data_IF_382811862785
#
_entry.id   IF_382811862785
#
_cell.length_a   1.000
_cell.length_b   1.000
_cell.length_c   1.000
_cell.angle_alpha   90.00
_cell.angle_beta   90.00
_cell.angle_gamma   90.00
#
_symmetry.space_group_name_H-M   'P 1'
#
loop_
_entity.id
_entity.type
_entity.pdbx_description
1 polymer ?
#
# COMPACT_ATOMS: atom_id res chain seq x y z
N UNK A 1 -15.55 -2.87 -4.21
CA UNK A 1 -15.57 -2.98 -2.98
C UNK A 1 -14.87 -4.54 -2.40
N UNK A 2 -13.71 -5.00 -1.66
CA UNK A 2 -13.13 -5.93 -1.63
C UNK A 2 -13.51 -6.74 -0.48
N UNK A 3 -13.96 -7.71 -0.34
CA UNK A 3 -14.51 -8.56 0.62
C UNK A 3 -13.83 -8.52 1.64
N UNK A 4 -12.41 -8.39 2.25
CA UNK A 4 -11.58 -8.42 3.03
C UNK A 4 -11.43 -7.38 4.25
N UNK A 5 -12.24 -6.35 3.47
CA UNK A 5 -12.61 -5.02 3.90
C UNK A 5 -14.15 -4.90 4.27
N UNK A 6 -14.88 -6.07 4.07
CA UNK A 6 -16.45 -6.24 4.67
C UNK A 6 -16.36 -6.97 5.65
N UNK A 7 -15.22 -8.04 6.01
CA UNK A 7 -14.82 -9.38 6.98
C UNK A 7 -13.85 -8.89 7.94
N UNK A 8 -13.12 -7.68 8.11
CA UNK A 8 -12.21 -8.00 9.16
C UNK A 8 -12.21 -6.25 9.34
N UNK A 9 -12.38 -5.64 10.36
CA UNK A 9 -12.03 -4.79 10.88
C UNK A 9 -10.46 -3.83 10.62
N UNK A 10 -10.38 -2.91 9.98
CA UNK A 10 -9.47 -2.23 9.92
C UNK A 10 -8.30 -2.41 10.96
N UNK A 11 -8.69 -2.73 11.97
CA UNK A 11 -7.77 -3.18 13.30
C UNK A 11 -7.47 -4.44 13.30
N UNK A 12 -7.45 -5.30 12.41
CA UNK A 12 -7.37 -6.48 12.28
C UNK A 12 -6.22 -6.75 11.45
N UNK A 13 -6.04 -5.79 10.35
CA UNK A 13 -5.45 -5.63 9.06
C UNK A 13 -3.73 -4.93 9.58
N UNK A 14 -4.15 -3.99 10.48
CA UNK A 14 -2.91 -3.02 10.74
C UNK A 14 -2.15 -3.76 11.71
N UNK A 15 -0.68 -3.59 11.75
CA UNK A 15 0.35 -3.82 12.23
C UNK A 15 0.36 -2.79 13.49
N UNK A 16 -0.27 -3.05 14.97
CA UNK A 16 -0.31 -1.96 15.72
C UNK A 16 0.51 -1.61 16.58
N UNK A 17 1.81 -1.71 16.04
CA UNK A 17 3.05 -1.83 16.65
C UNK A 17 4.19 -0.59 15.59
N UNK A 18 3.74 -1.23 14.04
CA UNK A 18 4.35 0.00 13.24
C UNK A 18 3.06 1.32 13.04
N UNK A 19 2.32 1.35 13.52
CA UNK A 19 0.79 2.47 12.94
C UNK A 19 0.14 3.02 14.16
N UNK A 20 1.54 2.77 15.45
CA UNK A 20 1.02 3.64 16.49
C UNK A 20 0.02 4.77 16.29
N UNK A 21 1.21 5.52 15.28
CA UNK A 21 1.09 7.33 15.11
C UNK A 21 0.32 7.62 13.14
N UNK A 22 0.25 6.80 12.92
CA UNK A 22 -0.22 6.40 11.37
C UNK A 22 -1.58 7.47 11.27
N UNK A 23 -1.45 8.14 10.03
CA UNK A 23 -2.89 9.06 9.88
C UNK A 23 -3.76 7.49 9.38
N UNK A 24 -5.00 8.07 10.22
CA UNK A 24 -6.53 6.86 10.02
C UNK A 24 -6.72 7.04 8.73
N UNK A 25 -6.99 8.36 7.91
CA UNK A 25 -6.87 8.33 6.03
C UNK A 25 -5.74 7.85 5.98
N UNK A 26 -4.95 7.98 5.68
CA UNK A 26 -3.62 7.17 5.35
C UNK A 26 -3.56 5.83 5.43
N UNK A 27 -4.05 5.17 6.18
CA UNK A 27 -4.48 3.80 6.56
C UNK A 27 -5.36 3.58 5.22
N UNK A 28 -6.56 4.13 5.38
CA UNK A 28 -7.79 3.77 4.85
C UNK A 28 -7.22 3.73 3.17
N UNK A 29 -6.39 4.89 2.51
CA UNK A 29 -5.87 5.06 1.46
C UNK A 29 -5.42 3.90 0.86
N UNK A 30 -4.70 3.76 1.93
CA UNK A 30 -3.26 2.35 1.42
C UNK A 30 -4.18 0.85 1.22
N UNK A 31 -5.01 0.75 2.54
CA UNK A 31 -5.98 -0.49 2.16
C UNK A 31 -6.29 -0.63 1.00
N UNK A 32 -7.20 0.62 0.28
CA UNK A 32 -8.27 0.75 -0.80
C UNK A 32 -7.00 0.62 -2.17
N UNK A 33 -5.67 1.12 -1.86
CA UNK A 33 -4.74 0.75 -2.60
C UNK A 33 -4.72 -0.91 -3.06
N UNK A 34 -3.70 -1.26 -1.86
CA UNK A 34 -3.48 -2.71 -1.66
C UNK A 34 -4.90 -3.85 -2.06
N UNK A 35 -6.16 -3.41 -1.99
CA UNK A 35 -7.19 -4.15 -1.73
C UNK A 35 -7.81 -3.94 -3.61
N UNK A 36 -7.16 -3.05 -4.45
CA UNK A 36 -7.27 -3.14 -5.88
C UNK A 36 -5.81 -3.82 -6.37
N UNK A 37 -4.81 -3.28 -5.73
CA UNK A 37 -3.72 -4.59 -6.75
C UNK A 37 -4.32 -5.92 -6.43
N UNK A 38 -5.07 -6.34 -5.63
CA UNK A 38 -5.32 -7.70 -5.33
C UNK A 38 -6.66 -7.91 -5.76
N UNK A 39 -7.53 -7.28 -6.56
CA UNK A 39 -8.23 -7.53 -7.48
C UNK A 39 -7.94 -9.12 -7.85
N UNK A 40 -9.64 -9.86 -7.61
CA UNK A 40 -9.60 -11.26 -7.91
C UNK A 40 -9.82 -11.25 -9.36
N UNK A 41 -10.36 -10.25 -10.10
CA UNK A 41 -10.17 -9.84 -11.41
C UNK A 41 -9.06 -8.98 -12.19
N UNK A 42 -7.97 -9.53 -13.26
CA UNK A 42 -6.92 -8.90 -13.63
C UNK A 42 -7.49 -7.52 -14.20
N UNK A 43 -8.36 -7.22 -14.51
CA UNK A 43 -8.97 -5.83 -15.03
C UNK A 43 -9.11 -5.06 -13.97
N UNK A 44 -9.31 -5.38 -13.14
CA UNK A 44 -9.94 -4.74 -11.78
C UNK A 44 -8.66 -3.95 -11.28
N UNK A 45 -7.54 -4.87 -11.87
CA UNK A 45 -5.82 -4.52 -11.13
C UNK A 45 -5.36 -2.80 -11.94
N UNK A 46 -5.41 -2.38 -10.93
CA UNK A 46 -4.28 -0.99 -11.53
C UNK A 46 -2.70 -1.45 -12.27
N UNK A 47 -2.75 -0.48 -12.55
CA UNK A 47 -1.10 -0.37 -13.42
C UNK A 47 -0.47 0.36 -12.27
N UNK A 48 0.99 -0.17 -11.96
CA UNK A 48 2.24 0.25 -11.40
C UNK A 48 2.25 1.58 -11.49
N UNK A 49 2.25 2.42 -12.66
CA UNK A 49 2.04 4.25 -12.78
C UNK A 49 0.67 4.50 -12.02
N UNK A 50 0.05 4.15 -12.11
CA UNK A 50 -1.45 4.66 -11.16
C UNK A 50 -1.17 4.15 -10.00
N UNK A 51 -0.70 2.97 -9.34
CA UNK A 51 -0.43 2.64 -7.83
C UNK A 51 0.60 3.48 -7.28
N UNK A 52 1.64 4.18 -7.75
CA UNK A 52 2.45 5.37 -7.77
C UNK A 52 1.78 6.41 -7.40
N UNK A 53 0.73 6.89 -8.65
CA UNK A 53 0.27 8.01 -8.06
C UNK A 53 -0.51 8.54 -6.96
N UNK A 54 -1.08 7.22 -6.44
CA UNK A 54 -2.03 7.14 -5.16
C UNK A 54 -1.33 7.16 -4.31
N UNK A 55 -0.10 6.30 -4.19
CA UNK A 55 0.84 6.25 -2.97
C UNK A 55 1.40 7.71 -2.45
N UNK A 56 1.95 8.84 -3.66
CA UNK A 56 2.63 9.78 -3.80
C UNK A 56 1.35 10.94 -3.53
N UNK A 57 0.36 10.88 -3.68
CA UNK A 57 -1.16 12.02 -3.67
C UNK A 57 -1.58 11.69 -2.42
N UNK A 58 -1.95 10.43 -2.18
CA UNK A 58 -2.80 10.08 -0.98
C UNK A 58 -2.94 9.83 0.45
N UNK A 59 -1.08 9.10 0.17
CA UNK A 59 -0.55 8.45 1.32
C UNK A 59 0.75 9.49 1.75
N UNK A 60 0.84 10.13 0.90
CA UNK A 60 2.32 11.36 0.98
C UNK A 60 3.19 10.40 1.03
N UNK A 61 3.50 9.41 0.50
CA UNK A 61 4.83 8.45 0.38
C UNK A 61 5.59 9.65 -0.37
N UNK A 62 7.06 10.04 0.36
CA UNK A 62 7.52 11.02 -0.77
C UNK A 62 8.32 10.56 -1.85
N UNK A 63 8.07 11.29 -2.41
CA UNK A 63 9.05 10.81 -3.97
C UNK A 63 10.05 10.38 -4.04
N UNK A 64 10.60 9.24 -4.52
CA UNK A 64 11.66 8.19 -4.32
C UNK A 64 12.71 9.25 -4.65
N UNK A 65 13.56 10.10 -3.58
CA UNK A 65 14.78 10.34 -3.42
C UNK A 65 15.78 9.68 -3.41
N UNK A 66 16.42 8.71 -4.90
CA UNK A 66 17.19 8.35 -4.71
C UNK A 66 17.75 7.14 -3.28
N UNK A 67 16.80 6.59 -3.17
CA UNK A 67 17.49 5.22 -2.24
C UNK A 67 17.62 4.36 -3.64
N UNK A 68 18.87 4.36 -3.87
CA UNK A 68 19.63 3.59 -4.22
C UNK A 68 19.31 1.99 -4.23
N UNK A 69 18.84 1.32 -4.99
CA UNK A 69 18.33 -0.26 -4.95
C UNK A 69 20.53 -0.90 -4.94
N UNK A 70 20.51 -0.52 -3.29
CA UNK A 70 22.00 -0.94 -2.75
C UNK A 70 21.88 -2.48 -2.79
N UNK A 71 21.30 -3.16 -4.30
CA UNK A 71 21.72 -4.89 -4.06
C UNK A 71 22.89 -5.06 -3.36
N UNK A 72 22.75 -5.41 -2.13
CA UNK A 72 24.00 -6.43 -1.78
C UNK A 72 23.54 -7.82 -1.92
N UNK A 73 23.40 -7.92 -3.23
CA UNK A 73 23.33 -9.28 -4.23
C UNK A 73 24.65 -9.26 -4.57
N UNK A 74 25.41 -9.79 -3.73
CA UNK A 74 27.15 -10.60 -4.68
C UNK A 74 27.51 -11.17 -3.40
N UNK A 75 27.50 -13.14 -3.50
CA UNK A 75 28.17 -13.90 -3.29
C UNK A 75 28.95 -14.41 -1.46
N UNK A 76 28.06 -15.25 -0.90
CA UNK A 76 28.68 -16.29 -0.69
C UNK A 76 27.57 -17.66 -0.31
#
# INVERSE_FOLDING_TARGET
MNMLLREKSMEQLIDRRSCRDADAASVEAMIDVAARCTAGNLDERPSMKRVLQWLEQEIAMPPSSSYSYESHSDHS
#
